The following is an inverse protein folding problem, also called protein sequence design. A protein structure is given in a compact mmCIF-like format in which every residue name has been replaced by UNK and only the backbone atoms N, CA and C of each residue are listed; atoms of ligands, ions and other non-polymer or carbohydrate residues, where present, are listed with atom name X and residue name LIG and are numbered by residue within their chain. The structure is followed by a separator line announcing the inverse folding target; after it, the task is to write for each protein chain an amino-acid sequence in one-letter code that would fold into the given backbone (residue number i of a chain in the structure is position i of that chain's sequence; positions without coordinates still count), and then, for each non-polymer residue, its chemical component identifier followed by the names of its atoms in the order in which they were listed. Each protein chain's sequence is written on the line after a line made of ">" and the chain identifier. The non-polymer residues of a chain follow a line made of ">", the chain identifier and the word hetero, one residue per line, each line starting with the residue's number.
data_IF_162436619141
#
_entry.id   IF_162436619141
#
_cell.length_a   1.000
_cell.length_b   1.000
_cell.length_c   1.000
_cell.angle_alpha   90.00
_cell.angle_beta   90.00
_cell.angle_gamma   90.00
#
_symmetry.space_group_name_H-M   'P 1'
#
loop_
_entity.id
_entity.type
_entity.pdbx_description
1 polymer ?
#
# COMPACT_ATOMS: atom_id res chain seq x y z
N UNK A 1 -2.86 -41.28 5.54
CA UNK A 1 -2.74 -39.71 5.56
C UNK A 1 -3.11 -39.16 4.38
N UNK A 2 -4.10 -37.72 4.51
CA UNK A 2 -4.65 -37.28 3.44
C UNK A 2 -3.66 -36.68 2.95
N UNK A 3 -3.85 -36.70 1.48
CA UNK A 3 -2.93 -36.09 0.49
C UNK A 3 -3.85 -34.98 -0.46
N UNK A 4 -3.46 -34.42 -0.85
CA UNK A 4 -4.02 -33.13 -1.36
C UNK A 4 -3.51 -33.12 -2.93
N UNK A 5 -3.96 -32.53 -4.33
CA UNK A 5 -3.19 -32.09 -5.51
C UNK A 5 -2.68 -30.73 -5.02
N UNK A 6 -1.13 -30.63 -5.84
CA UNK A 6 -0.57 -29.31 -5.20
C UNK A 6 -0.78 -28.40 -6.14
N UNK A 7 -1.80 -28.36 -7.43
CA UNK A 7 -2.55 -27.53 -7.60
C UNK A 7 -3.48 -26.64 -6.71
N UNK A 8 -4.32 -27.57 -5.77
CA UNK A 8 -5.51 -27.50 -5.01
C UNK A 8 -4.72 -26.66 -4.44
N UNK A 9 -3.37 -26.71 -3.18
CA UNK A 9 -2.90 -25.45 -2.79
C UNK A 9 -2.46 -24.52 -2.87
N UNK A 10 -1.71 -24.09 -4.06
CA UNK A 10 -1.21 -23.41 -4.79
C UNK A 10 -2.49 -22.43 -5.47
N UNK A 11 -3.33 -22.43 -6.24
CA UNK A 11 -4.68 -22.12 -6.15
C UNK A 11 -5.13 -21.39 -4.68
N UNK A 12 -5.27 -22.18 -3.62
CA UNK A 12 -5.64 -21.37 -2.91
C UNK A 12 -5.00 -20.36 -2.09
N UNK A 13 -3.24 -20.58 -2.22
CA UNK A 13 -2.54 -19.11 -2.16
C UNK A 13 -2.54 -18.27 -3.37
N UNK A 14 -3.55 -18.49 -4.24
CA UNK A 14 -3.72 -17.07 -5.23
C UNK A 14 -3.06 -17.60 -6.60
N UNK A 15 -1.77 -18.88 -6.40
CA UNK A 15 -0.88 -18.96 -7.47
C UNK A 15 -1.98 -19.89 -8.58
N UNK A 16 -2.89 -18.67 -9.41
CA UNK A 16 -3.89 -19.84 -10.21
C UNK A 16 -2.94 -19.96 -11.93
N UNK A 17 -1.99 -19.20 -12.03
CA UNK A 17 -1.53 -19.32 -13.83
C UNK A 17 -0.48 -20.44 -13.70
N UNK A 18 -0.21 -21.30 -15.00
CA UNK A 18 0.72 -22.36 -15.03
C UNK A 18 2.13 -22.14 -15.28
N UNK A 19 2.33 -20.50 -15.66
CA UNK A 19 3.91 -20.50 -15.41
C UNK A 19 4.22 -20.48 -13.86
N UNK A 20 2.95 -19.48 -13.00
CA UNK A 20 3.34 -18.89 -11.72
C UNK A 20 3.07 -20.46 -10.82
N UNK A 21 2.46 -21.80 -11.40
CA UNK A 21 2.56 -22.97 -10.73
C UNK A 21 3.58 -23.51 -10.86
N UNK A 22 4.29 -23.11 -11.88
CA UNK A 22 5.60 -24.13 -12.21
C UNK A 22 6.48 -23.31 -11.41
N UNK A 23 6.83 -22.11 -11.37
CA UNK A 23 7.87 -21.40 -10.31
C UNK A 23 7.81 -21.75 -9.01
N UNK A 24 6.65 -21.93 -8.27
CA UNK A 24 6.30 -22.21 -6.74
C UNK A 24 5.92 -23.75 -6.80
N UNK A 25 5.81 -24.91 -7.99
CA UNK A 25 6.45 -25.83 -7.29
C UNK A 25 7.90 -26.20 -7.58
N UNK A 26 8.60 -25.83 -8.23
CA UNK A 26 10.09 -25.33 -8.29
C UNK A 26 10.78 -25.38 -7.24
N UNK A 27 10.23 -24.38 -6.52
CA UNK A 27 10.46 -23.92 -4.67
C UNK A 27 10.08 -25.27 -4.30
N UNK A 28 8.82 -25.45 -4.20
CA UNK A 28 8.37 -26.57 -2.96
C UNK A 28 9.15 -28.27 -3.25
N UNK A 29 9.69 -27.97 -4.67
CA UNK A 29 11.04 -29.49 -4.78
C UNK A 29 12.20 -29.39 -4.70
N UNK A 30 12.60 -27.85 -4.66
CA UNK A 30 13.66 -27.57 -4.14
C UNK A 30 13.95 -27.23 -2.75
N UNK A 31 12.49 -27.63 -2.11
CA UNK A 31 12.54 -27.22 -0.09
C UNK A 31 11.88 -28.77 0.36
N UNK A 32 11.93 -29.90 -0.78
CA UNK A 32 11.83 -31.10 -0.17
C UNK A 32 10.60 -31.34 -0.02
N UNK A 33 9.47 -29.98 -0.10
CA UNK A 33 8.30 -30.68 0.03
C UNK A 33 7.31 -31.49 -0.77
N UNK A 34 8.10 -31.67 -2.10
CA UNK A 34 7.37 -32.54 -3.15
C UNK A 34 8.82 -32.99 -4.16
N UNK A 35 8.68 -33.42 -4.80
CA UNK A 35 9.54 -34.14 -6.00
C UNK A 35 9.15 -33.90 -7.58
N UNK A 36 9.53 -33.81 -8.90
CA UNK A 36 9.77 -33.94 -10.36
C UNK A 36 8.24 -34.55 -10.62
N UNK A 37 7.41 -34.37 -11.02
CA UNK A 37 6.47 -35.23 -11.49
C UNK A 37 5.45 -35.71 -10.40
N UNK A 38 5.46 -35.74 -9.16
CA UNK A 38 4.25 -36.15 -8.07
C UNK A 38 3.38 -34.94 -7.78
N UNK A 39 2.59 -35.22 -8.47
CA UNK A 39 1.09 -34.02 -8.61
C UNK A 39 0.23 -33.65 -6.83
N UNK A 40 0.53 -34.76 -5.85
CA UNK A 40 0.03 -34.55 -4.94
C UNK A 40 1.29 -34.32 -3.63
N UNK A 41 0.72 -33.60 -2.37
CA UNK A 41 1.20 -32.87 -1.27
C UNK A 41 0.77 -33.60 -0.28
N UNK A 42 1.41 -34.00 0.88
CA UNK A 42 0.66 -34.58 2.10
C UNK A 42 -0.11 -33.46 2.83
N UNK A 43 -1.00 -33.09 2.92
CA UNK A 43 -1.79 -32.14 3.75
C UNK A 43 -1.47 -31.40 4.96
N UNK A 44 -0.94 -31.97 5.64
CA UNK A 44 0.23 -31.59 6.89
C UNK A 44 1.54 -30.88 6.64
N UNK A 45 2.17 -31.20 5.65
CA UNK A 45 3.05 -30.57 4.95
C UNK A 45 2.70 -28.42 4.20
N UNK A 46 1.28 -28.98 3.98
CA UNK A 46 1.08 -27.54 3.81
C UNK A 46 1.44 -26.42 4.30
N UNK A 47 1.52 -26.48 5.48
CA UNK A 47 2.11 -24.73 6.21
C UNK A 47 3.47 -24.53 5.96
N UNK A 48 4.50 -25.49 5.97
CA UNK A 48 5.92 -24.88 5.87
C UNK A 48 6.17 -24.99 4.64
N UNK A 49 5.49 -25.44 3.56
CA UNK A 49 5.50 -25.44 2.47
C UNK A 49 4.75 -24.09 1.76
N UNK A 50 4.12 -23.34 2.63
CA UNK A 50 2.94 -22.11 2.88
C UNK A 50 4.38 -21.07 2.62
N UNK A 51 5.42 -21.26 3.99
CA UNK A 51 6.24 -20.24 4.52
C UNK A 51 7.48 -20.29 3.66
N UNK A 52 7.74 -21.50 3.10
CA UNK A 52 8.73 -21.97 2.29
C UNK A 52 8.90 -21.31 0.56
N UNK A 53 8.01 -20.92 0.22
CA UNK A 53 7.20 -20.19 -0.91
C UNK A 53 6.95 -18.57 -0.37
N UNK A 54 6.89 -18.24 0.40
CA UNK A 54 6.84 -16.69 1.57
C UNK A 54 8.23 -15.91 1.42
N UNK A 55 9.17 -17.01 2.03
CA UNK A 55 10.78 -16.72 1.75
C UNK A 55 11.39 -16.81 0.78
N UNK A 56 11.03 -17.31 -0.04
CA UNK A 56 11.47 -17.27 -1.82
C UNK A 56 10.98 -16.21 -2.33
N UNK A 57 9.48 -16.11 -2.59
CA UNK A 57 8.10 -15.35 -4.04
C UNK A 57 8.06 -14.36 -2.82
N UNK A 58 8.09 -13.33 -3.51
CA UNK A 58 7.24 -12.29 -3.51
C UNK A 58 6.21 -12.05 -4.09
N UNK A 59 4.83 -11.64 -4.01
CA UNK A 59 3.72 -11.99 -4.29
C UNK A 59 3.10 -10.73 -4.50
N UNK A 60 2.80 -10.55 -6.08
CA UNK A 60 1.95 -9.13 -6.39
C UNK A 60 0.99 -9.72 -7.55
N UNK A 61 -0.26 -8.62 -7.65
CA UNK A 61 -1.08 -8.65 -8.53
C UNK A 61 -1.07 -8.21 -9.86
N UNK A 62 -1.56 -8.72 -10.97
CA UNK A 62 -1.50 -7.59 -11.90
C UNK A 62 -1.30 -6.02 -12.28
N UNK A 63 -1.37 -5.78 -11.15
CA UNK A 63 -1.54 -3.97 -11.26
C UNK A 63 0.12 -3.59 -11.04
N UNK A 64 0.31 -2.69 -11.99
CA UNK A 64 1.54 -2.24 -12.34
C UNK A 64 2.14 -1.51 -11.01
N UNK A 65 1.45 -0.64 -10.50
CA UNK A 65 1.98 0.34 -9.38
C UNK A 65 2.17 -1.05 -7.71
N UNK A 66 1.84 -2.26 -7.58
CA UNK A 66 2.07 -3.20 -7.12
C UNK A 66 3.39 -3.80 -6.90
N UNK A 67 3.37 -4.63 -8.28
CA UNK A 67 4.88 -4.82 -9.08
C UNK A 67 6.07 -4.17 -8.74
N UNK A 68 5.86 -2.63 -9.38
CA UNK A 68 6.62 -1.37 -9.17
C UNK A 68 7.16 -1.38 -7.83
N UNK A 69 6.28 -1.30 -7.08
CA UNK A 69 6.26 -1.36 -5.51
C UNK A 69 7.04 -2.13 -4.75
N UNK A 70 6.96 -3.92 -4.82
CA UNK A 70 7.41 -4.63 -4.72
C UNK A 70 8.94 -5.01 -5.13
N UNK A 71 8.70 -4.67 -6.22
CA UNK A 71 10.44 -5.04 -7.14
C UNK A 71 11.34 -3.56 -6.40
N UNK A 72 10.85 -2.80 -6.25
CA UNK A 72 11.77 -1.73 -5.12
C UNK A 72 11.91 -2.04 -3.85
N UNK A 73 10.87 -2.61 -3.24
CA UNK A 73 11.25 -3.07 -1.86
C UNK A 73 12.94 -4.59 -2.20
N UNK A 74 12.19 -5.28 -2.92
CA UNK A 74 12.81 -6.17 -3.22
C UNK A 74 14.27 -6.05 -3.40
N UNK A 75 14.80 -5.07 -4.15
CA UNK A 75 16.16 -4.31 -4.69
C UNK A 75 16.62 -4.01 -3.56
N UNK A 76 16.22 -3.84 -2.36
CA UNK A 76 16.80 -3.09 -0.99
C UNK A 76 17.71 -4.29 -0.26
N UNK A 77 16.79 -5.58 -0.39
CA UNK A 77 17.09 -6.56 0.55
C UNK A 77 18.75 -7.85 -0.01
N UNK A 78 19.36 -7.55 0.67
CA UNK A 78 20.52 -9.04 1.02
C UNK A 78 19.96 -9.75 -0.06
N UNK A 79 18.82 -10.64 0.45
CA UNK A 79 18.85 -11.82 -0.08
C UNK A 79 17.10 -11.89 -0.61
N UNK A 80 17.08 -10.86 -1.44
CA UNK A 80 16.01 -10.81 -2.32
C UNK A 80 14.76 -12.02 -2.98
N UNK A 81 13.31 -12.00 -2.87
CA UNK A 81 12.78 -12.72 -3.25
C UNK A 81 12.69 -12.67 -5.03
N UNK A 82 11.99 -13.50 -5.30
CA UNK A 82 11.50 -14.07 -6.85
C UNK A 82 10.19 -13.39 -6.80
N UNK A 83 10.00 -12.24 -7.64
CA UNK A 83 8.65 -11.81 -8.10
C UNK A 83 7.53 -12.61 -8.63
N UNK A 84 6.53 -12.87 -8.16
CA UNK A 84 5.54 -13.78 -8.60
C UNK A 84 3.95 -13.03 -8.67
N UNK A 85 3.60 -13.33 -9.96
CA UNK A 85 2.13 -13.11 -10.21
C UNK A 85 0.95 -14.15 -9.62
N UNK A 86 0.37 -13.11 -8.78
CA UNK A 86 -0.87 -13.98 -7.88
C UNK A 86 -2.22 -13.01 -8.02
N UNK A 87 -3.03 -13.93 -7.44
CA UNK A 87 -4.81 -13.28 -7.80
C UNK A 87 -4.75 -12.07 -6.24
N UNK A 88 -5.46 -11.08 -7.08
CA UNK A 88 -5.18 -9.93 -6.09
C UNK A 88 -5.40 -9.89 -4.82
N UNK A 89 -6.14 -10.86 -4.21
CA UNK A 89 -6.12 -11.17 -2.55
C UNK A 89 -4.98 -11.66 -1.82
N UNK A 90 -4.57 -12.20 -3.25
CA UNK A 90 -3.40 -12.82 -2.43
C UNK A 90 -1.88 -11.94 -2.37
N UNK A 91 -1.88 -10.68 -3.08
CA UNK A 91 -0.77 -9.64 -3.33
C UNK A 91 -0.44 -9.14 -1.82
N UNK A 92 0.56 -9.20 -1.76
CA UNK A 92 1.69 -8.62 -0.53
C UNK A 92 1.30 -7.34 -0.27
N UNK A 93 1.52 -6.45 -1.28
CA UNK A 93 1.19 -4.72 -1.60
C UNK A 93 -0.47 -4.55 -0.90
N UNK A 94 -1.06 -4.92 -2.01
CA UNK A 94 -2.52 -4.31 -1.96
C UNK A 94 -3.47 -5.33 -0.99
N UNK A 95 -3.33 -6.94 -0.78
CA UNK A 95 -4.40 -7.35 -0.21
C UNK A 95 -5.43 -7.67 -0.80
N UNK A 96 -5.71 -7.09 -1.92
CA UNK A 96 -7.09 -6.86 -2.69
C UNK A 96 -7.68 -5.37 -2.52
N UNK A 97 -7.25 -4.80 -1.63
CA UNK A 97 -7.67 -3.54 -0.84
C UNK A 97 -7.16 -2.43 -2.01
N UNK A 98 -8.57 -1.82 -2.67
CA UNK A 98 -8.49 -0.50 -3.33
C UNK A 98 -7.62 1.06 -2.32
N UNK A 99 -8.47 0.54 -1.16
CA UNK A 99 -7.59 1.62 -0.17
C UNK A 99 -6.26 1.81 0.11
N UNK A 100 -5.77 0.92 0.31
CA UNK A 100 -4.23 -0.13 0.61
C UNK A 100 -3.48 0.07 -0.67
N UNK A 101 -3.95 -0.16 -1.42
CA UNK A 101 -3.07 0.30 -3.29
C UNK A 101 -2.83 1.21 -3.16
N UNK A 102 -4.31 2.58 -3.29
CA UNK A 102 -4.23 3.85 -3.43
C UNK A 102 -3.16 4.63 -1.89
N UNK A 103 -3.02 4.01 -1.44
CA UNK A 103 -2.05 4.45 -0.25
C UNK A 103 -0.72 4.64 -0.08
N UNK A 104 -0.43 3.31 -0.92
CA UNK A 104 0.76 2.68 -1.25
C UNK A 104 1.25 3.62 -2.64
N UNK A 105 0.66 3.53 -3.55
CA UNK A 105 0.90 4.54 -4.28
C UNK A 105 0.97 6.24 -3.92
N UNK A 106 0.33 6.59 -3.20
CA UNK A 106 0.70 7.50 -2.84
C UNK A 106 1.73 8.00 -2.08
N UNK A 107 2.35 6.98 -1.26
CA UNK A 107 3.38 6.85 -0.37
C UNK A 107 4.89 6.74 -1.35
N UNK A 108 4.55 6.36 -2.53
CA UNK A 108 5.52 6.19 -3.31
C UNK A 108 5.80 7.64 -4.18
N UNK A 109 4.63 8.34 -4.27
CA UNK A 109 4.90 9.49 -4.93
C UNK A 109 5.70 10.64 -4.61
N UNK A 110 4.99 10.61 -2.84
CA UNK A 110 5.24 11.15 -1.85
C UNK A 110 6.68 11.54 -1.57
N UNK A 111 7.43 9.82 -1.21
CA UNK A 111 9.07 9.61 -1.57
C UNK A 111 9.53 10.07 -2.59
N UNK A 112 9.07 10.22 -3.87
CA UNK A 112 9.70 10.51 -4.75
C UNK A 112 9.88 12.16 -4.59
N UNK A 113 8.91 12.87 -4.30
CA UNK A 113 8.63 14.15 -3.91
C UNK A 113 9.37 15.15 -2.63
N UNK A 114 10.35 13.77 -1.97
CA UNK A 114 10.86 14.06 -0.88
C UNK A 114 9.80 14.47 0.24
N UNK A 115 8.81 13.95 0.09
CA UNK A 115 7.84 14.52 1.16
C UNK A 115 7.31 13.00 1.74
N UNK A 116 6.95 13.13 3.34
CA UNK A 116 6.74 12.39 4.57
C UNK A 116 5.86 13.08 5.39
N UNK A 117 4.87 13.67 5.40
CA UNK A 117 4.06 13.74 6.00
C UNK A 117 2.94 14.41 5.78
N UNK A 118 1.89 13.80 6.29
CA UNK A 118 0.53 14.51 5.42
C UNK A 118 -0.59 14.76 6.63
N UNK A 119 -1.31 15.52 6.61
CA UNK A 119 -2.39 16.48 7.61
C UNK A 119 -3.65 16.34 7.24
N UNK A 120 -4.46 15.34 8.14
CA UNK A 120 -5.70 15.31 7.18
C UNK A 120 -6.97 16.12 8.22
N UNK A 121 -7.54 16.96 7.39
CA UNK A 121 -8.44 17.98 8.31
C UNK A 121 -9.85 17.41 7.61
N UNK A 122 -10.84 17.09 8.79
CA UNK A 122 -12.15 16.56 8.43
C UNK A 122 -11.57 15.19 8.37
N UNK A 123 -12.91 14.03 7.97
CA UNK A 123 -13.16 12.83 8.01
C UNK A 123 -13.52 12.50 9.31
N UNK A 124 -13.57 11.07 9.69
CA UNK A 124 -14.01 10.60 10.80
C UNK A 124 -13.61 9.40 11.55
N UNK A 125 -13.11 9.27 12.79
CA UNK A 125 -12.28 8.31 13.86
C UNK A 125 -12.64 6.81 13.17
N UNK A 126 -13.22 6.13 12.34
CA UNK A 126 -13.20 5.27 11.81
C UNK A 126 -12.36 5.18 10.26
N UNK A 127 -12.52 6.10 9.68
CA UNK A 127 -11.34 6.01 8.41
C UNK A 127 -10.58 6.58 8.74
N UNK A 128 -9.57 7.45 10.06
CA UNK A 128 -8.59 7.57 10.58
C UNK A 128 -8.01 6.26 10.94
N UNK A 129 -8.55 5.69 11.97
CA UNK A 129 -8.11 4.40 12.72
C UNK A 129 -7.49 3.27 11.30
N UNK A 130 -8.73 3.10 10.05
CA UNK A 130 -8.62 2.28 9.19
C UNK A 130 -7.45 2.66 8.18
N UNK A 131 -6.89 4.25 8.13
CA UNK A 131 -5.92 4.58 7.56
C UNK A 131 -4.46 4.44 8.65
N UNK A 132 -4.33 4.47 9.80
CA UNK A 132 -3.27 4.02 10.40
C UNK A 132 -3.00 2.59 10.54
N UNK A 133 -4.03 1.75 10.02
CA UNK A 133 -3.89 0.25 9.82
C UNK A 133 -3.15 0.03 8.48
N UNK A 134 -3.52 0.57 7.60
CA UNK A 134 -3.38 0.19 5.83
C UNK A 134 -2.46 1.02 5.40
N UNK A 135 -2.02 2.25 5.57
CA UNK A 135 -0.89 2.85 5.28
C UNK A 135 0.06 2.79 5.23
N UNK A 136 1.08 2.49 4.29
CA UNK A 136 2.81 2.33 4.49
C UNK A 136 3.67 3.42 5.95
N UNK A 137 4.13 2.58 6.02
CA UNK A 137 5.25 3.64 7.82
C UNK A 137 5.76 4.85 7.01
N UNK A 138 6.49 4.76 5.72
CA UNK A 138 6.74 6.17 4.89
C UNK A 138 6.40 7.25 5.20
N UNK A 139 4.42 7.23 5.44
CA UNK A 139 4.09 8.24 5.55
C UNK A 139 3.53 8.52 6.96
N UNK A 140 3.99 9.89 7.77
CA UNK A 140 3.73 10.30 8.79
C UNK A 140 2.27 10.60 8.88
N UNK A 141 1.15 10.69 10.07
CA UNK A 141 0.02 11.30 9.96
C UNK A 141 -0.59 11.63 10.63
N UNK A 142 -1.07 13.18 10.51
CA UNK A 142 -1.90 13.58 11.16
C UNK A 142 -3.47 14.15 11.09
N UNK A 143 -4.66 14.00 12.18
CA UNK A 143 -5.68 13.85 11.57
C UNK A 143 -6.43 14.87 12.73
N UNK A 144 -6.74 15.62 11.93
CA UNK A 144 -7.79 17.24 13.21
C UNK A 144 -9.37 16.72 12.70
N UNK A 145 -9.99 17.24 13.50
CA UNK A 145 -11.39 17.12 13.67
C UNK A 145 -11.80 18.35 13.28
N UNK A 146 -12.80 18.20 12.11
CA UNK A 146 -13.16 19.13 11.14
C UNK A 146 -14.40 20.14 11.66
N UNK A 147 -15.12 19.10 13.10
CA UNK A 147 -16.02 19.70 13.72
C UNK A 147 -15.29 20.30 14.82
N UNK A 148 -14.11 19.97 15.17
CA UNK A 148 -14.01 20.74 16.51
C UNK A 148 -13.09 22.08 16.85
N UNK A 149 -13.13 22.80 18.14
CA UNK A 149 -12.54 24.14 18.25
C UNK A 149 -11.38 23.98 17.68
N UNK A 150 -10.51 23.84 16.55
CA UNK A 150 -8.69 23.96 16.34
C UNK A 150 -8.80 25.15 16.12
N UNK A 151 -7.68 25.67 17.36
CA UNK A 151 -7.46 26.89 17.25
C UNK A 151 -6.09 27.48 16.62
N UNK A 152 -5.56 28.70 16.72
CA UNK A 152 -4.97 29.17 15.21
C UNK A 152 -3.87 28.52 15.49
N UNK A 153 -3.58 28.27 16.86
CA UNK A 153 -1.94 27.97 17.19
C UNK A 153 -1.48 26.37 17.38
N UNK A 154 -2.60 25.22 17.05
CA UNK A 154 -2.62 23.98 16.21
C UNK A 154 -2.47 23.89 14.88
N UNK A 155 -3.43 24.58 14.37
CA UNK A 155 -3.57 24.69 12.69
C UNK A 155 -2.23 25.27 12.67
N UNK A 156 -1.44 26.74 12.70
CA UNK A 156 -0.07 26.74 12.76
C UNK A 156 1.20 25.79 12.67
N UNK A 157 1.00 24.86 14.02
CA UNK A 157 2.06 24.06 14.46
C UNK A 157 1.83 22.78 13.44
N UNK A 158 0.70 22.50 12.84
CA UNK A 158 0.33 21.73 11.81
C UNK A 158 0.66 22.14 10.26
N UNK A 159 0.40 22.98 9.54
CA UNK A 159 0.59 23.68 8.80
C UNK A 159 2.30 23.63 8.80
N UNK A 160 2.72 24.17 9.96
CA UNK A 160 4.61 23.30 9.85
C UNK A 160 5.30 22.19 9.65
N UNK A 161 4.61 21.12 10.22
CA UNK A 161 4.50 20.15 10.36
C UNK A 161 4.33 19.53 8.61
N UNK A 162 3.05 19.41 8.25
CA UNK A 162 2.87 18.88 7.23
C UNK A 162 3.23 19.15 5.78
N UNK A 163 3.94 18.48 4.85
CA UNK A 163 4.63 18.31 3.69
C UNK A 163 3.28 18.53 2.72
N UNK A 164 2.09 17.60 3.10
CA UNK A 164 0.53 18.04 2.29
C UNK A 164 -0.36 18.29 4.00
N UNK A 165 -1.64 19.09 3.31
CA UNK A 165 -2.32 19.55 4.05
C UNK A 165 -4.30 19.03 3.31
N UNK A 166 -4.64 18.06 3.71
CA UNK A 166 -5.49 17.43 2.99
C UNK A 166 -6.78 17.97 3.95
N UNK A 167 -8.19 18.92 2.77
CA UNK A 167 -9.24 18.99 3.18
C UNK A 167 -9.85 18.05 3.06
N UNK A 168 -10.78 16.96 3.83
CA UNK A 168 -11.45 16.50 3.42
C UNK A 168 -12.62 16.42 3.43
N UNK A 169 -13.73 17.33 2.32
CA UNK A 169 -14.59 17.66 1.96
C UNK A 169 -15.87 16.70 2.07
N UNK A 170 -15.34 15.71 1.82
CA UNK A 170 -16.57 14.87 1.63
C UNK A 170 -17.43 14.70 3.18
N UNK A 171 -16.78 15.01 4.02
CA UNK A 171 -17.36 15.28 5.75
C UNK A 171 -17.53 16.22 5.98
N UNK A 172 -18.40 16.64 7.09
CA UNK A 172 -18.77 17.47 7.70
C UNK A 172 -17.45 17.95 8.31
N UNK A 173 -17.09 19.17 7.70
CA UNK A 173 -16.18 20.06 8.84
C UNK A 173 -16.77 21.55 8.63
N UNK A 174 -16.33 22.58 9.34
CA UNK A 174 -16.70 23.86 9.84
C UNK A 174 -16.02 24.68 8.98
N UNK A 175 -16.28 25.16 7.86
CA UNK A 175 -15.60 26.77 6.86
C UNK A 175 -14.70 27.01 8.06
N UNK A 176 -14.99 27.70 9.20
CA UNK A 176 -13.95 28.56 9.99
C UNK A 176 -12.62 26.92 10.17
N UNK A 177 -12.75 25.98 10.42
CA UNK A 177 -11.62 25.38 10.68
C UNK A 177 -10.94 24.95 9.59
N UNK A 178 -11.72 24.98 7.94
CA UNK A 178 -10.87 24.57 6.99
C UNK A 178 -9.57 25.80 6.24
N UNK A 179 -10.44 27.05 7.18
CA UNK A 179 -10.16 28.30 6.43
C UNK A 179 -8.39 28.43 7.19
N UNK A 180 -8.20 28.03 8.40
CA UNK A 180 -7.40 27.79 9.40
C UNK A 180 -6.23 27.30 9.02
N UNK A 181 -6.52 25.99 7.72
CA UNK A 181 -5.54 25.05 7.23
C UNK A 181 -5.30 25.44 5.43
N UNK A 182 -5.31 26.83 5.26
CA UNK A 182 -5.52 26.73 3.78
C UNK A 182 -3.99 27.65 2.92
N UNK A 183 -3.66 27.24 2.52
CA UNK A 183 -2.52 27.48 1.54
C UNK A 183 -2.00 27.08 0.96
N UNK A 184 -0.77 26.78 0.20
CA UNK A 184 -0.19 26.51 -0.70
C UNK A 184 0.15 24.84 -1.13
N UNK A 185 0.14 24.32 -0.01
CA UNK A 185 0.40 23.00 0.28
C UNK A 185 -0.99 22.04 0.13
N UNK A 186 -2.24 23.09 0.72
CA UNK A 186 -3.28 22.43 0.96
C UNK A 186 -4.69 21.98 -0.42
N UNK A 187 -4.63 20.94 -0.42
CA UNK A 187 -5.53 20.37 -1.03
C UNK A 187 -7.16 20.06 -0.76
N UNK A 188 -8.02 20.42 -1.22
CA UNK A 188 -9.03 20.20 -1.22
C UNK A 188 -9.76 18.31 -1.66
N UNK A 189 -10.06 17.57 -1.08
CA UNK A 189 -10.72 16.05 -1.32
C UNK A 189 -11.91 16.18 -1.49
N UNK A 190 -12.75 16.35 -2.47
CA UNK A 190 -14.35 16.63 -2.37
C UNK A 190 -15.15 15.41 -2.05
N UNK A 191 -14.15 14.02 -1.71
CA UNK A 191 -15.34 13.11 -1.45
C UNK A 191 -14.47 12.16 -0.95
N UNK A 192 -15.34 10.93 0.07
CA UNK A 192 -15.18 10.56 1.42
C UNK A 192 -14.74 9.53 1.45
N UNK A 193 -13.72 9.12 0.69
CA UNK A 193 -13.01 7.54 -0.18
C UNK A 193 -12.14 7.49 0.13
N UNK A 194 -11.19 6.72 0.87
CA UNK A 194 -9.69 6.58 1.46
C UNK A 194 -8.92 6.76 0.03
N UNK A 195 -9.21 6.12 -0.81
CA UNK A 195 -8.38 5.74 -2.28
C UNK A 195 -8.61 7.39 -2.94
N UNK A 196 -9.75 7.82 -2.85
CA UNK A 196 -9.62 9.17 -3.51
C UNK A 196 -8.86 10.04 -2.79
N UNK A 197 -8.54 10.38 -1.08
CA UNK A 197 -7.72 11.01 -0.39
C UNK A 197 -6.07 10.70 -0.70
N UNK A 198 -6.22 9.68 -1.07
CA UNK A 198 -4.81 9.15 -1.47
C UNK A 198 -4.46 9.58 -2.69
N UNK A 199 -5.53 9.56 -3.72
CA UNK A 199 -4.80 10.06 -5.65
C UNK A 199 -5.00 11.16 -5.27
N UNK A 200 -5.62 12.56 -4.68
CA UNK A 200 -5.26 13.77 -4.53
C UNK A 200 -4.26 13.82 -4.15
N UNK A 201 -3.77 13.37 -2.91
CA UNK A 201 -2.29 13.55 -2.19
C UNK A 201 -1.14 12.94 -3.40
N UNK A 202 -1.51 11.81 -4.04
CA UNK A 202 -0.64 11.57 -5.44
C UNK A 202 -0.18 12.79 -6.59
N UNK A 203 -1.38 12.98 -6.63
CA UNK A 203 -1.41 14.40 -8.13
C UNK A 203 -0.62 15.18 -7.49
N UNK A 204 -0.71 15.80 -6.16
CA UNK A 204 0.35 16.68 -5.57
C UNK A 204 1.19 16.67 -5.72
N UNK A 205 1.62 15.51 -5.43
CA UNK A 205 2.98 15.03 -4.96
C UNK A 205 3.96 15.04 -6.18
N UNK A 206 3.36 14.41 -7.42
CA UNK A 206 3.26 13.91 -8.75
C UNK A 206 4.10 15.91 -8.95
N UNK A 207 3.09 16.17 -9.03
CA UNK A 207 3.16 17.88 -9.70
C UNK A 207 4.24 18.55 -8.64
N UNK A 208 4.59 18.56 -7.77
CA UNK A 208 5.64 18.96 -6.72
C UNK A 208 7.08 18.41 -7.63
N UNK A 209 7.40 17.59 -7.53
CA UNK A 209 8.10 16.55 -8.04
C UNK A 209 8.94 17.22 -9.62
N UNK A 210 8.06 17.68 -10.55
CA UNK A 210 8.09 18.24 -11.47
C UNK A 210 8.42 19.44 -11.42
N UNK A 211 8.24 20.82 -11.06
CA UNK A 211 8.50 21.79 -10.36
C UNK A 211 9.75 21.86 -9.54
N UNK A 212 10.56 20.71 -9.21
CA UNK A 212 11.43 20.89 -8.22
C UNK A 212 12.54 20.35 -9.31
N UNK A 213 12.19 19.28 -9.83
CA UNK A 213 13.26 18.79 -11.27
C UNK A 213 13.70 20.20 -12.51
N UNK A 214 12.45 21.23 -12.42
CA UNK A 214 12.37 22.16 -13.57
C UNK A 214 13.45 23.35 -13.22
N UNK A 215 13.89 23.35 -11.53
CA UNK A 215 14.31 24.53 -11.12
C UNK A 215 15.95 24.13 -10.97
N UNK A 216 16.36 23.12 -11.21
CA UNK A 216 17.71 22.31 -11.14
C UNK A 216 18.21 22.35 -12.84
N UNK A 217 17.67 22.57 -13.67
CA UNK A 217 18.31 22.73 -14.74
C UNK A 217 18.43 24.40 -15.45
#
# INVERSE_FOLDING_TARGET
>A
MKNRPITVFLNSLGISGAEQQAIARAVLEDAGFTRPGRTNMAVHKEPDAGEALERRLASHCANQGCQETLHEQERQIAESRALILVERDACEVCGGSADRRALNEMATAMKGAGLSRAVVVGGTNPKWARIRQIAPRSVEWRFVNGLGNANQRDAASDLKWGDVILIWAGTPAQHRVTNLYAGPRTITVPTTGIASLAREATRFAIGRGERSASKTS
#
